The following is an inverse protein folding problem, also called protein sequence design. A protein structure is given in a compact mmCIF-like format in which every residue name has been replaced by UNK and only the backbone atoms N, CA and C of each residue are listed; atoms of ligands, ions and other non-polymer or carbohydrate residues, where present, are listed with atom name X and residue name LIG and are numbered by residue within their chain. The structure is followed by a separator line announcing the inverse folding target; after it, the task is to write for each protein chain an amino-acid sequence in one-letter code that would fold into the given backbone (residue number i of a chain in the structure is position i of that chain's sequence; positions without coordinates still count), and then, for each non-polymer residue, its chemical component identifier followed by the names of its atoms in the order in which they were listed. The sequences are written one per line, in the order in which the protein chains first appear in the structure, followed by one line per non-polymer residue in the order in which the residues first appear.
data_IF_597579953080
#
_entry.id   IF_597579953080
#
_cell.length_a   1.000
_cell.length_b   1.000
_cell.length_c   1.000
_cell.angle_alpha   90.00
_cell.angle_beta   90.00
_cell.angle_gamma   90.00
#
_symmetry.space_group_name_H-M   'P 1'
#
loop_
_entity.id
_entity.type
_entity.pdbx_description
1 polymer ?
#
# COMPACT_ATOMS: atom_id res chain seq x y z
N UNK A 1 -2.19 1.06 -16.19
CA UNK A 1 -1.09 1.12 -14.97
C UNK A 1 0.20 0.42 -14.83
N UNK A 2 0.04 -0.20 -15.79
CA UNK A 2 1.43 -1.27 -15.82
C UNK A 2 2.41 -0.28 -16.72
N UNK A 3 1.93 -0.02 -17.53
CA UNK A 3 3.01 0.99 -18.29
C UNK A 3 3.54 2.73 -17.08
N UNK A 4 2.67 3.06 -16.26
CA UNK A 4 2.71 3.99 -15.56
C UNK A 4 3.87 3.30 -14.41
N UNK A 5 3.82 1.94 -13.81
CA UNK A 5 4.97 1.90 -13.17
C UNK A 5 5.78 1.20 -13.55
N UNK A 6 6.63 0.39 -15.07
CA UNK A 6 7.16 0.23 -15.60
C UNK A 6 8.05 1.74 -15.63
N UNK A 7 6.98 3.08 -16.35
CA UNK A 7 8.14 3.74 -16.34
C UNK A 7 8.66 4.47 -14.92
N UNK A 8 8.06 4.88 -13.85
CA UNK A 8 8.53 4.87 -12.33
C UNK A 8 9.31 4.10 -11.99
N UNK A 9 9.54 2.86 -12.47
CA UNK A 9 10.92 1.90 -11.67
C UNK A 9 12.06 1.59 -12.58
N UNK A 10 11.84 2.64 -14.04
CA UNK A 10 12.87 1.68 -15.03
C UNK A 10 14.11 2.41 -13.85
N UNK A 11 14.53 3.26 -13.01
CA UNK A 11 15.74 3.65 -12.72
C UNK A 11 16.21 2.34 -11.54
N UNK A 12 15.09 1.79 -11.36
CA UNK A 12 15.38 0.35 -10.05
C UNK A 12 15.37 -0.67 -10.70
N UNK A 13 16.05 -1.72 -9.54
CA UNK A 13 16.21 -2.92 -9.67
C UNK A 13 14.46 -3.52 -9.49
N UNK A 14 13.65 -3.61 -10.57
CA UNK A 14 12.73 -3.56 -10.14
C UNK A 14 11.78 -5.03 -11.46
N UNK A 15 10.79 -5.91 -10.61
CA UNK A 15 10.01 -6.77 -11.34
C UNK A 15 8.74 -6.46 -11.22
N UNK A 16 7.85 -6.29 -12.35
CA UNK A 16 6.32 -6.24 -12.12
C UNK A 16 5.92 -7.70 -12.81
N UNK A 17 4.94 -7.88 -12.17
CA UNK A 17 4.11 -9.26 -11.89
C UNK A 17 2.76 -9.55 -11.39
N UNK A 18 2.09 -10.22 -11.35
CA UNK A 18 0.85 -10.51 -10.81
C UNK A 18 -0.52 -11.53 -11.65
N UNK A 19 -1.48 -11.33 -11.09
CA UNK A 19 -2.75 -11.96 -11.55
C UNK A 19 -3.27 -10.95 -12.85
N UNK A 20 -3.13 -10.71 -13.83
CA UNK A 20 -3.44 -9.76 -14.89
C UNK A 20 -4.89 -9.33 -14.79
N UNK A 21 -5.58 -10.84 -14.94
CA UNK A 21 -7.16 -10.99 -15.36
C UNK A 21 -7.94 -10.63 -14.24
N UNK A 22 -7.47 -10.45 -13.03
CA UNK A 22 -7.88 -10.02 -11.98
C UNK A 22 -7.69 -8.25 -11.73
N UNK A 23 -6.64 -7.85 -12.06
CA UNK A 23 -6.08 -6.32 -12.57
C UNK A 23 -5.35 -6.43 -11.03
N UNK A 24 -4.97 -7.66 -10.60
CA UNK A 24 -3.70 -7.47 -9.45
C UNK A 24 -2.40 -7.50 -10.67
N UNK A 25 -1.39 -5.97 -9.52
CA UNK A 25 -0.57 -6.17 -10.15
C UNK A 25 0.80 -5.89 -8.64
N UNK A 26 1.82 -6.45 -8.61
CA UNK A 26 2.70 -7.08 -7.94
C UNK A 26 3.99 -6.19 -8.29
N UNK A 27 4.34 -5.34 -7.60
CA UNK A 27 5.55 -5.10 -8.26
C UNK A 27 6.54 -4.91 -6.96
N UNK A 28 7.81 -5.36 -6.81
CA UNK A 28 8.94 -6.22 -5.92
C UNK A 28 10.22 -4.97 -6.64
N UNK A 29 10.27 -4.58 -5.58
CA UNK A 29 11.73 -3.44 -5.95
C UNK A 29 12.77 -3.36 -4.86
N UNK A 30 14.13 -4.21 -5.30
CA UNK A 30 15.20 -4.97 -4.74
C UNK A 30 16.19 -3.64 -4.61
N UNK A 31 16.45 -3.45 -3.27
CA UNK A 31 17.38 -2.19 -2.76
C UNK A 31 17.86 -2.26 -1.47
N UNK A 32 18.98 -1.88 -1.04
CA UNK A 32 19.29 -1.94 0.34
C UNK A 32 19.02 -0.92 1.35
N UNK A 33 18.24 -1.60 2.65
CA UNK A 33 17.19 -0.54 3.16
C UNK A 33 18.51 0.41 4.06
N UNK A 34 19.74 -0.07 4.11
CA UNK A 34 20.98 0.90 5.20
C UNK A 34 21.36 2.13 3.85
N UNK A 35 21.24 2.25 2.73
CA UNK A 35 21.53 2.95 1.92
C UNK A 35 20.06 4.01 1.91
N UNK A 36 19.83 5.02 2.46
CA UNK A 36 18.76 5.42 3.03
C UNK A 36 18.36 6.80 1.80
N UNK A 37 19.68 7.13 1.13
CA UNK A 37 19.01 7.75 -0.12
C UNK A 37 18.37 7.13 -1.32
N UNK A 38 19.30 6.28 -1.47
CA UNK A 38 17.82 4.82 -2.60
C UNK A 38 16.47 4.70 -2.06
N UNK A 39 16.71 3.93 -0.55
CA UNK A 39 15.48 3.72 -0.17
C UNK A 39 14.65 4.65 -0.21
N UNK A 40 15.02 5.80 0.13
CA UNK A 40 13.74 7.12 0.14
C UNK A 40 13.09 7.60 -1.30
N UNK A 41 13.89 6.98 -1.77
CA UNK A 41 13.63 6.92 -3.70
C UNK A 41 12.34 5.71 -3.86
N UNK A 42 13.05 4.44 -3.21
CA UNK A 42 11.91 3.53 -3.41
C UNK A 42 10.74 3.67 -2.72
N UNK A 43 10.89 4.35 -1.72
CA UNK A 43 9.19 4.64 -0.82
C UNK A 43 8.63 5.85 -1.72
N UNK A 44 9.61 6.67 -2.12
CA UNK A 44 8.70 7.63 -3.14
C UNK A 44 7.87 6.96 -4.41
N UNK A 45 8.38 6.10 -5.08
CA UNK A 45 8.09 5.77 -5.89
C UNK A 45 6.88 4.88 -6.20
N UNK A 46 7.27 4.14 -4.84
CA UNK A 46 5.61 3.46 -4.23
C UNK A 46 4.64 3.95 -3.87
N UNK A 47 4.78 5.28 -2.98
CA UNK A 47 3.47 5.99 -2.50
C UNK A 47 2.62 6.32 -4.29
N UNK A 48 3.80 6.89 -5.33
CA UNK A 48 3.54 7.53 -6.76
C UNK A 48 2.14 6.35 -7.24
N UNK A 49 3.11 5.15 -7.21
CA UNK A 49 2.25 3.72 -7.44
C UNK A 49 0.97 3.17 -6.98
N UNK A 50 1.03 3.76 -5.84
CA UNK A 50 0.14 3.55 -4.98
C UNK A 50 -1.18 4.62 -4.77
N UNK A 51 -1.04 6.19 -5.21
CA UNK A 51 -1.70 7.44 -5.44
C UNK A 51 -1.91 6.95 -7.14
N UNK A 52 -1.43 6.23 -7.80
CA UNK A 52 -1.79 6.43 -9.22
C UNK A 52 -3.02 5.03 -9.08
N UNK A 53 -2.66 3.90 -8.88
CA UNK A 53 -4.13 3.10 -8.35
C UNK A 53 -4.71 3.54 -7.96
N UNK A 54 -5.23 4.33 -7.17
CA UNK A 54 -6.51 5.14 -6.49
C UNK A 54 -7.07 5.98 -7.14
N UNK A 55 -6.17 6.59 -8.22
CA UNK A 55 -6.59 7.50 -9.32
C UNK A 55 -7.61 6.83 -10.34
N UNK A 56 -7.20 5.44 -10.46
CA UNK A 56 -8.18 4.62 -11.44
C UNK A 56 -8.98 3.83 -10.51
N UNK A 57 -9.29 4.57 -9.51
CA UNK A 57 -10.47 4.10 -9.01
C UNK A 57 -10.18 2.36 -8.20
N UNK A 58 -8.56 1.95 -8.19
CA UNK A 58 -7.96 0.54 -7.93
C UNK A 58 -7.92 1.41 -6.16
N UNK A 59 -7.46 0.04 -5.41
CA UNK A 59 -7.34 -0.28 -4.23
C UNK A 59 -5.66 -0.14 -3.94
N UNK A 60 -5.13 0.10 -2.48
CA UNK A 60 -3.56 0.10 -2.18
C UNK A 60 -2.77 -1.36 -1.97
N UNK A 61 -3.96 -1.92 -1.82
CA UNK A 61 -3.59 -3.78 -1.90
C UNK A 61 -4.63 -5.00 -2.66
N UNK A 62 -3.74 -5.20 -3.06
CA UNK A 62 -4.22 -6.12 -4.10
C UNK A 62 -5.11 -7.80 -3.69
N UNK A 63 -4.28 -8.01 -2.98
CA UNK A 63 -4.61 -9.39 -1.76
C UNK A 63 -4.12 -9.78 -0.79
N UNK A 64 -3.06 -9.02 -0.17
CA UNK A 64 -2.20 -9.34 0.94
C UNK A 64 -2.76 -8.46 1.79
N UNK A 65 -3.90 -7.91 2.18
CA UNK A 65 -4.13 -7.02 3.17
C UNK A 65 -2.93 -5.75 3.43
N UNK A 66 -3.59 -4.66 4.46
CA UNK A 66 -2.80 -3.66 4.40
C UNK A 66 -1.88 -3.45 5.89
N UNK A 67 -1.88 -4.33 7.02
CA UNK A 67 -0.95 -4.03 8.06
C UNK A 67 -0.74 -2.32 8.31
N UNK A 68 0.54 -2.67 8.31
CA UNK A 68 1.80 -1.20 8.23
C UNK A 68 1.94 -0.44 7.45
N UNK A 69 2.33 -1.33 6.43
CA UNK A 69 2.81 -1.03 5.04
C UNK A 69 1.92 -0.01 4.41
N UNK A 70 0.59 -0.52 4.09
CA UNK A 70 -0.15 0.52 3.19
C UNK A 70 -1.70 1.33 3.96
N UNK A 71 -0.99 1.40 5.84
CA UNK A 71 -2.39 1.83 6.28
C UNK A 71 -1.68 3.28 6.30
N UNK A 72 -0.59 4.28 5.57
CA UNK A 72 -0.95 5.64 5.51
C UNK A 72 -2.02 5.85 4.34
N UNK A 73 -2.31 4.55 3.03
CA UNK A 73 -3.01 5.41 2.20
C UNK A 73 -4.82 4.98 2.37
N UNK A 74 -5.10 4.25 3.59
CA UNK A 74 -6.68 4.09 3.85
C UNK A 74 -7.36 5.34 4.04
N UNK A 75 -7.20 6.67 4.39
CA UNK A 75 -8.06 7.89 4.47
C UNK A 75 -8.35 8.21 3.09
N UNK A 76 -7.24 7.84 2.23
CA UNK A 76 -7.48 8.61 1.02
C UNK A 76 -8.76 7.66 0.02
N UNK A 77 -8.11 6.14 0.27
CA UNK A 77 -9.08 5.52 0.01
C UNK A 77 -10.41 4.76 0.06
N UNK A 78 -10.64 4.86 1.59
CA UNK A 78 -11.74 5.21 1.70
C UNK A 78 -12.63 6.23 2.61
N UNK A 79 -11.45 7.18 2.53
CA UNK A 79 -12.63 8.00 3.41
C UNK A 79 -13.23 8.00 4.92
N UNK A 80 -14.25 8.92 5.10
CA UNK A 80 -15.19 8.35 5.95
C UNK A 80 -15.54 6.66 6.32
N UNK A 81 -15.66 5.97 5.70
CA UNK A 81 -16.03 4.46 5.93
C UNK A 81 -14.83 3.76 6.98
N UNK A 82 -13.41 4.78 7.11
CA UNK A 82 -12.56 4.13 7.58
C UNK A 82 -12.61 4.54 9.53
N UNK A 83 -13.39 5.39 9.34
CA UNK A 83 -13.95 5.38 10.89
C UNK A 83 -15.52 4.34 11.19
N UNK A 84 -16.03 3.76 10.15
CA UNK A 84 -17.43 2.61 10.46
C UNK A 84 -15.97 1.72 11.09
N UNK A 85 -15.23 1.47 10.02
CA UNK A 85 -14.17 0.17 10.30
C UNK A 85 -13.52 -0.18 11.52
N UNK A 86 -12.71 1.13 11.94
CA UNK A 86 -12.58 1.94 13.29
C UNK A 86 -13.45 1.13 14.33
N UNK A 87 -14.39 1.52 14.36
CA UNK A 87 -15.92 1.10 15.17
C UNK A 87 -16.10 -0.19 15.21
N UNK A 88 -16.09 -1.19 14.57
CA UNK A 88 -16.66 -2.26 13.80
C UNK A 88 -15.33 -2.95 15.11
N UNK A 89 -13.76 -2.80 14.86
CA UNK A 89 -12.68 -2.95 15.39
C UNK A 89 -12.44 -2.94 17.11
N UNK A 90 -13.51 -1.62 17.14
CA UNK A 90 -13.18 -1.77 18.81
C UNK A 90 -14.37 -2.73 19.23
N UNK A 91 -15.55 -2.69 18.74
CA UNK A 91 -16.91 -3.09 19.07
C UNK A 91 -15.95 -4.62 19.63
N UNK A 92 -15.34 -5.46 18.27
CA UNK A 92 -14.92 -6.88 18.78
C UNK A 92 -13.46 -6.24 19.84
N UNK A 93 -12.26 -5.72 19.77
CA UNK A 93 -11.35 -6.07 20.26
C UNK A 93 -11.28 -4.45 21.53
N UNK A 94 -12.44 -4.08 22.51
CA UNK A 94 -12.38 -2.83 22.85
C UNK A 94 -10.68 -2.54 23.89
N UNK A 95 -10.43 -3.83 24.29
CA UNK A 95 -9.29 -3.38 25.10
C UNK A 95 -8.01 -3.22 23.82
N UNK A 96 -8.01 -3.56 22.40
CA UNK A 96 -6.97 -3.33 21.97
C UNK A 96 -5.67 -4.53 21.94
N UNK A 97 -6.19 -5.96 22.38
CA UNK A 97 -5.42 -6.66 22.61
C UNK A 97 -5.31 -7.20 21.28
N UNK A 98 -5.70 -7.54 20.26
CA UNK A 98 -5.81 -8.14 18.90
C UNK A 98 -5.00 -7.40 18.02
N UNK A 99 -3.61 -7.60 17.45
CA UNK A 99 -2.76 -6.93 16.73
C UNK A 99 -2.78 -5.14 16.80
N UNK A 100 -2.37 -4.85 18.19
CA UNK A 100 -2.19 -3.14 18.29
C UNK A 100 -1.43 -2.75 17.36
N UNK A 101 -2.24 -1.80 17.12
CA UNK A 101 -0.33 -0.36 16.43
C UNK A 101 -0.82 -1.01 14.36
N UNK A 102 -1.46 -2.19 14.60
CA UNK A 102 -1.72 -2.35 12.81
C UNK A 102 -3.13 -1.78 12.10
N UNK A 103 -3.11 -1.90 10.79
CA UNK A 103 -4.49 -0.74 9.97
C UNK A 103 -4.35 0.26 10.46
N UNK A 104 -5.15 0.64 11.29
CA UNK A 104 -5.43 1.27 12.24
C UNK A 104 -3.78 2.22 12.84
N UNK A 105 -2.52 2.50 12.29
CA UNK A 105 -1.84 3.10 12.73
C UNK A 105 -1.60 5.17 13.64
N UNK A 106 -2.43 5.25 13.91
CA UNK A 106 -2.72 6.44 14.21
C UNK A 106 -2.39 6.99 15.91
#
# INVERSE_FOLDING_TARGET
MVGFIKEEVKNLQAYVFGHAGDGNIRVVVMDNPDDRARWAQVEDENQKIVLKALDYEGTCTGEHGVGIGKSPFLLKEHGESLRVMKKIKEFFDPEGLLNPGKFFTE
#
